data_IF_322028707043
#
_entry.id   IF_322028707043
#
_cell.length_a   1.000
_cell.length_b   1.000
_cell.length_c   1.000
_cell.angle_alpha   90.00
_cell.angle_beta   90.00
_cell.angle_gamma   90.00
#
_symmetry.space_group_name_H-M   'P 1'
#
loop_
_entity.id
_entity.type
_entity.pdbx_description
1 polymer ?
#
# COMPACT_ATOMS: atom_id res chain seq x y z
N UNK A 1 24.58 5.06 3.35
CA UNK A 1 26.07 4.43 3.69
C UNK A 1 26.83 3.84 4.60
N UNK A 2 27.90 2.96 4.30
CA UNK A 2 28.18 2.00 5.57
C UNK A 2 28.95 2.66 6.50
N UNK A 3 28.97 1.91 7.45
CA UNK A 3 29.85 1.75 8.35
C UNK A 3 30.05 1.58 9.66
N UNK A 4 30.26 0.72 10.38
CA UNK A 4 30.95 -0.39 10.81
C UNK A 4 31.80 -0.21 12.41
N UNK A 5 31.13 -1.06 13.37
CA UNK A 5 31.63 -0.82 15.23
C UNK A 5 32.85 -0.87 15.11
N UNK A 6 33.54 0.12 14.88
CA UNK A 6 35.35 -0.30 15.88
C UNK A 6 34.82 -0.35 17.16
N UNK A 7 35.82 -1.85 17.81
CA UNK A 7 35.72 -2.13 19.33
C UNK A 7 35.89 -0.95 20.44
N UNK A 8 35.29 -1.01 21.35
CA UNK A 8 35.57 -0.36 22.59
C UNK A 8 36.46 -0.47 23.40
N UNK A 9 37.53 0.15 24.05
CA UNK A 9 38.34 0.24 24.87
C UNK A 9 38.52 1.28 25.82
N UNK A 10 37.46 1.62 26.87
CA UNK A 10 37.43 3.13 27.60
C UNK A 10 37.87 2.81 28.35
N UNK A 11 38.93 3.02 29.26
CA UNK A 11 39.08 3.06 30.81
C UNK A 11 38.66 4.67 31.21
N UNK A 12 37.84 4.65 32.43
CA UNK A 12 36.73 5.77 32.89
C UNK A 12 36.69 6.77 32.28
N UNK A 13 35.81 7.54 32.26
CA UNK A 13 35.61 8.92 32.14
C UNK A 13 34.40 8.81 32.49
N UNK A 14 33.71 9.41 33.53
CA UNK A 14 32.59 9.76 33.92
C UNK A 14 31.32 10.00 33.32
N UNK A 15 31.08 10.15 32.07
CA UNK A 15 30.18 10.76 30.91
C UNK A 15 28.76 11.34 31.76
N UNK A 16 28.73 12.24 32.06
CA UNK A 16 27.77 13.15 32.07
C UNK A 16 26.60 12.61 31.18
N UNK A 17 26.02 12.54 31.63
CA UNK A 17 24.45 12.28 30.75
C UNK A 17 24.16 13.47 30.44
N UNK A 18 24.01 13.97 29.02
CA UNK A 18 23.04 14.92 28.29
C UNK A 18 22.13 14.45 28.00
N UNK A 19 20.81 14.19 28.40
CA UNK A 19 20.09 13.27 28.03
C UNK A 19 19.52 14.52 26.45
N UNK A 20 19.42 14.32 24.97
CA UNK A 20 18.68 15.01 24.05
C UNK A 20 17.64 15.01 24.41
N UNK A 21 17.01 16.44 25.09
CA UNK A 21 15.66 16.44 24.77
C UNK A 21 14.70 16.98 23.18
N UNK A 22 14.53 15.04 22.73
CA UNK A 22 13.66 14.89 22.01
C UNK A 22 12.43 15.00 21.92
N UNK A 23 11.94 16.04 22.31
CA UNK A 23 10.21 16.25 22.16
C UNK A 23 10.34 15.53 20.86
N UNK A 24 9.74 14.06 20.52
CA UNK A 24 9.47 13.68 19.20
C UNK A 24 7.83 13.88 19.62
N UNK A 25 7.05 15.00 19.16
CA UNK A 25 5.76 14.82 19.34
C UNK A 25 5.11 13.85 18.28
N UNK A 26 5.07 12.66 19.29
CA UNK A 26 4.46 11.35 18.22
C UNK A 26 3.02 11.85 17.73
N UNK A 27 3.20 12.38 16.23
CA UNK A 27 1.71 12.53 15.41
C UNK A 27 1.10 10.65 15.55
N UNK A 28 -0.29 11.07 15.70
CA UNK A 28 -0.80 9.78 15.48
C UNK A 28 -1.06 9.50 13.81
N UNK A 29 -0.38 8.39 13.18
CA UNK A 29 -0.70 7.84 12.08
C UNK A 29 -2.28 6.83 11.62
N UNK A 30 -3.32 6.95 11.30
CA UNK A 30 -4.47 5.99 11.08
C UNK A 30 -3.67 5.34 9.87
N UNK A 31 -4.32 4.31 9.64
CA UNK A 31 -4.03 3.08 8.30
C UNK A 31 -4.71 3.56 7.00
N UNK A 32 -4.63 4.02 5.90
CA UNK A 32 -5.14 4.31 4.73
C UNK A 32 -6.42 3.41 4.40
N UNK A 33 -7.98 3.72 3.97
CA UNK A 33 -8.64 2.83 3.27
C UNK A 33 -9.07 2.96 2.11
N UNK A 34 -8.43 1.62 0.86
CA UNK A 34 -9.33 1.97 -0.03
C UNK A 34 -10.48 1.24 -0.39
N UNK A 35 -11.41 1.53 -1.29
CA UNK A 35 -12.85 1.51 -1.58
C UNK A 35 -13.06 0.90 -2.99
N UNK A 36 -13.88 0.17 -3.30
CA UNK A 36 -14.33 0.29 -4.80
C UNK A 36 -13.23 -1.10 -5.62
N UNK A 37 -13.28 -2.34 -4.40
CA UNK A 37 -12.38 -3.25 -5.10
C UNK A 37 -13.46 -4.44 -5.39
N UNK A 38 -14.52 -4.03 -4.76
CA UNK A 38 -15.57 -5.71 -5.16
C UNK A 38 -15.51 -6.21 -6.45
N UNK A 39 -15.74 -7.79 -5.91
CA UNK A 39 -15.80 -8.69 -7.22
C UNK A 39 -16.35 -8.21 -8.31
N UNK A 40 -16.10 -8.79 -9.39
CA UNK A 40 -16.44 -8.20 -10.68
C UNK A 40 -17.18 -9.59 -12.12
N UNK A 41 -18.22 -9.45 -12.63
CA UNK A 41 -17.78 -10.11 -14.10
C UNK A 41 -18.12 -9.29 -15.15
N UNK A 42 -17.17 -9.64 -16.20
CA UNK A 42 -17.03 -9.15 -17.87
C UNK A 42 -17.27 -10.09 -18.58
N UNK A 43 -17.63 -9.61 -19.62
CA UNK A 43 -17.67 -10.19 -20.62
C UNK A 43 -16.14 -10.87 -21.86
N UNK A 44 -15.91 -12.22 -22.32
CA UNK A 44 -14.95 -11.84 -22.84
C UNK A 44 -14.33 -10.77 -23.79
N UNK A 45 -13.52 -10.06 -24.00
CA UNK A 45 -12.79 -9.15 -24.94
C UNK A 45 -13.03 -7.80 -25.03
N UNK A 46 -14.23 -8.01 -23.80
CA UNK A 46 -14.90 -6.09 -23.39
C UNK A 46 -13.39 -5.92 -22.67
N UNK A 47 -12.91 -4.46 -23.10
CA UNK A 47 -11.96 -3.71 -22.49
C UNK A 47 -12.37 -3.39 -20.55
N UNK A 48 -11.58 -3.25 -19.55
CA UNK A 48 -11.62 -3.50 -18.83
C UNK A 48 -10.65 -2.56 -18.34
N UNK A 49 -10.99 -1.46 -16.65
CA UNK A 49 -9.82 -0.32 -16.27
C UNK A 49 -9.90 -0.56 -14.69
N UNK A 50 -9.05 -1.60 -14.43
CA UNK A 50 -9.14 -2.05 -12.84
C UNK A 50 -9.23 -0.52 -12.30
N UNK A 51 -8.81 0.44 -12.16
CA UNK A 51 -8.78 1.57 -11.15
C UNK A 51 -9.95 2.17 -11.24
N UNK A 52 -11.02 1.83 -12.60
CA UNK A 52 -12.07 2.61 -12.29
C UNK A 52 -13.16 2.92 -11.24
N UNK A 53 -13.12 3.69 -10.64
CA UNK A 53 -14.19 3.79 -9.14
C UNK A 53 -13.25 3.24 -7.91
N UNK A 54 -11.98 2.83 -7.95
CA UNK A 54 -11.23 2.75 -6.96
C UNK A 54 -10.89 3.82 -6.30
N UNK A 55 -10.94 4.05 -5.06
CA UNK A 55 -10.04 5.65 -4.19
C UNK A 55 -9.54 4.86 -3.12
N UNK A 56 -8.60 5.79 -2.29
CA UNK A 56 -8.05 5.45 -0.94
C UNK A 56 -8.12 6.83 -0.65
N UNK A 57 -8.25 7.39 0.68
CA UNK A 57 -8.32 7.88 1.54
C UNK A 57 -7.57 7.68 2.76
N UNK A 58 -6.91 8.06 3.38
CA UNK A 58 -6.52 8.13 4.75
C UNK A 58 -6.81 9.44 5.58
N UNK A 59 -6.91 9.71 7.02
CA UNK A 59 -7.07 10.81 8.16
C UNK A 59 -6.46 11.86 8.12
N UNK A 60 -5.28 11.51 7.96
CA UNK A 60 -4.31 12.39 8.27
C UNK A 60 -3.70 12.83 6.71
N UNK A 61 -3.82 12.29 5.72
CA UNK A 61 -2.54 12.21 4.34
C UNK A 61 -3.55 12.72 3.72
N UNK A 62 -5.74 12.88 3.62
CA UNK A 62 -6.06 12.96 2.48
C UNK A 62 -6.54 12.26 1.79
N UNK A 63 -6.48 12.19 0.17
CA UNK A 63 -7.15 11.33 -0.57
C UNK A 63 -5.59 10.97 -1.61
N UNK A 64 -5.52 10.06 -1.06
CA UNK A 64 -4.20 9.10 -1.61
C UNK A 64 -4.97 8.16 -2.72
N UNK A 65 -6.02 8.45 -3.73
CA UNK A 65 -6.27 7.59 -5.04
C UNK A 65 -5.40 7.19 -6.17
N UNK A 66 -4.17 8.34 -6.79
CA UNK A 66 -3.41 8.30 -7.49
C UNK A 66 -2.24 7.83 -7.08
N UNK A 67 -2.01 7.64 -5.52
CA UNK A 67 -0.97 6.57 -4.85
C UNK A 67 -1.64 5.42 -4.80
N UNK A 68 -2.50 4.78 -5.35
CA UNK A 68 -2.77 3.26 -5.49
C UNK A 68 -2.31 2.42 -6.77
N UNK A 69 -1.16 1.35 -6.00
CA UNK A 69 -0.66 0.61 -6.92
C UNK A 69 -1.69 -0.76 -6.95
N UNK A 70 -1.68 -1.34 -8.54
CA UNK A 70 -2.20 -2.92 -8.74
C UNK A 70 -1.39 -3.67 -9.06
N UNK A 71 -1.23 -4.61 -8.38
CA UNK A 71 -0.89 -6.02 -8.83
C UNK A 71 -1.38 -7.19 -9.12
N UNK A 72 -0.50 -7.60 -10.29
CA UNK A 72 -1.55 -9.00 -10.50
C UNK A 72 -1.40 -9.00 -12.09
N UNK A 73 -2.30 -9.71 -12.50
CA UNK A 73 -2.50 -10.42 -14.18
C UNK A 73 -3.55 -10.89 -14.40
N UNK A 74 -4.53 -9.78 -15.23
CA UNK A 74 -5.78 -10.53 -15.87
C UNK A 74 -6.01 -10.28 -17.55
N UNK A 75 -6.40 -11.30 -18.11
CA UNK A 75 -6.81 -11.46 -19.57
C UNK A 75 -7.98 -11.46 -19.72
N UNK A 76 -8.30 -10.46 -20.50
CA UNK A 76 -9.91 -10.22 -20.56
C UNK A 76 -9.95 -10.84 -21.99
N UNK A 77 -9.33 -11.36 -22.85
CA UNK A 77 -9.37 -12.56 -24.20
C UNK A 77 -9.46 -13.74 -23.32
N UNK A 78 -9.72 -13.89 -22.07
CA UNK A 78 -9.56 -15.84 -21.85
C UNK A 78 -10.71 -15.90 -20.81
N UNK A 79 -11.35 -16.68 -20.88
CA UNK A 79 -12.54 -17.13 -19.78
C UNK A 79 -11.52 -17.38 -18.66
N UNK A 80 -12.02 -16.90 -17.86
CA UNK A 80 -11.16 -17.60 -16.23
C UNK A 80 -11.57 -16.52 -15.20
N UNK A 81 -10.84 -16.81 -13.54
CA UNK A 81 -11.03 -15.95 -12.63
C UNK A 81 -9.84 -15.35 -12.30
N UNK A 82 -9.46 -14.34 -12.09
CA UNK A 82 -8.49 -13.51 -12.37
C UNK A 82 -8.28 -12.66 -11.07
N UNK A 83 -7.39 -12.17 -9.88
CA UNK A 83 -7.58 -11.88 -8.57
C UNK A 83 -6.06 -10.74 -9.28
N UNK A 84 -6.63 -9.47 -8.22
CA UNK A 84 -6.17 -7.96 -8.30
C UNK A 84 -5.98 -8.00 -7.12
N UNK A 85 -4.92 -7.58 -6.59
CA UNK A 85 -4.02 -7.13 -5.68
C UNK A 85 -3.99 -5.28 -5.81
N UNK A 86 -4.74 -4.38 -4.44
CA UNK A 86 -4.52 -2.85 -4.91
C UNK A 86 -3.79 -2.72 -3.09
N UNK A 87 -3.04 -1.17 -3.63
CA UNK A 87 -1.97 -1.32 -2.17
C UNK A 87 -1.69 0.24 -2.33
N UNK A 88 -2.06 0.63 -0.92
CA UNK A 88 -1.92 1.98 -1.26
C UNK A 88 -0.66 2.59 0.41
N UNK A 89 0.25 3.50 0.34
CA UNK A 89 0.77 3.55 1.10
C UNK A 89 0.77 5.22 2.00
N UNK A 90 0.77 5.46 2.66
CA UNK A 90 0.09 7.09 3.20
C UNK A 90 2.13 7.52 3.34
N UNK A 91 2.23 8.66 3.35
CA UNK A 91 3.17 9.52 4.12
C UNK A 91 4.45 9.07 5.36
N UNK A 92 3.35 8.43 6.28
CA UNK A 92 4.10 8.19 7.05
C UNK A 92 4.26 6.60 7.13
N UNK A 93 4.35 5.80 6.02
CA UNK A 93 4.48 4.42 5.95
C UNK A 93 3.39 3.56 6.21
N UNK A 94 2.41 3.60 6.74
CA UNK A 94 1.44 3.08 6.71
C UNK A 94 0.42 2.43 5.52
N UNK A 95 0.25 0.98 5.39
CA UNK A 95 0.21 -0.03 4.18
C UNK A 95 -1.51 -0.20 4.42
N UNK A 96 -2.14 -0.26 3.46
CA UNK A 96 -3.83 -0.93 3.31
C UNK A 96 -3.63 -1.70 1.92
N UNK A 97 -4.04 -2.96 2.13
CA UNK A 97 -3.99 -3.76 0.67
C UNK A 97 -5.54 -4.09 0.78
N UNK A 98 -6.46 -4.27 -0.44
CA UNK A 98 -7.66 -4.76 -0.84
C UNK A 98 -7.46 -5.88 -2.20
N UNK A 99 -8.28 -6.59 -2.28
CA UNK A 99 -8.38 -7.83 -3.08
C UNK A 99 -9.36 -7.62 -4.47
N UNK A 100 -9.45 -7.65 -5.05
CA UNK A 100 -11.01 -8.21 -6.67
C UNK A 100 -10.31 -9.13 -7.34
N UNK A 101 -11.48 -10.06 -7.01
CA UNK A 101 -11.65 -11.36 -8.14
C UNK A 101 -12.76 -10.76 -9.44
N UNK A 102 -11.79 -10.95 -10.27
CA UNK A 102 -12.38 -10.37 -11.80
C UNK A 102 -12.87 -11.96 -12.38
N UNK A 103 -13.93 -12.49 -13.02
CA UNK A 103 -14.54 -13.43 -13.52
C UNK A 103 -14.71 -12.84 -15.02
N UNK A 104 -14.17 -13.17 -15.90
CA UNK A 104 -14.00 -13.27 -17.45
C UNK A 104 -15.42 -14.95 -17.72
N UNK A 105 -16.38 -14.64 -18.30
CA UNK A 105 -17.40 -15.31 -18.71
C UNK A 105 -17.38 -15.10 -20.24
N UNK A 106 -18.18 -16.14 -20.90
CA UNK A 106 -18.77 -16.16 -22.28
C UNK A 106 -19.28 -15.03 -22.56
N UNK A 107 -19.84 -14.26 -23.58
CA UNK A 107 -20.36 -13.27 -24.20
C UNK A 107 -22.14 -14.41 -23.95
N UNK A 108 -23.17 -13.34 -23.80
CA UNK A 108 -24.28 -14.50 -24.17
C UNK A 108 -24.91 -14.38 -25.72
N UNK A 109 -25.36 -15.78 -26.00
CA UNK A 109 -25.13 -16.32 -26.94
C UNK A 109 -26.60 -15.35 -27.79
#
# INVERSE_FOLDING_TARGET
>A
MNKLLQSLSAIGVSATLVTPNLSVEATSNTVPSIKGTEDTIIEVGKTYNPLAGVTAYDKEDGDLTDKIKVNGHFDTSKKGTYQLEYQVTDSDGAIETSSRVIKVVDAPQ
#
